data_IF_390784536369
#
_entry.id   IF_390784536369
#
_cell.length_a   1.000
_cell.length_b   1.000
_cell.length_c   1.000
_cell.angle_alpha   90.00
_cell.angle_beta   90.00
_cell.angle_gamma   90.00
#
_symmetry.space_group_name_H-M   'P 1'
#
loop_
_entity.id
_entity.type
_entity.pdbx_description
1 polymer ?
#
# COMPACT_ATOMS: atom_id res chain seq x y z
N UNK A 1 36.86 -13.94 -1.33
CA UNK A 1 35.76 -14.27 -0.40
C UNK A 1 34.44 -13.76 -0.92
N UNK A 2 33.35 -14.32 -0.41
CA UNK A 2 31.98 -14.00 -0.81
C UNK A 2 31.13 -14.93 0.07
N UNK A 3 29.94 -15.30 -0.36
CA UNK A 3 29.09 -16.20 0.41
C UNK A 3 28.26 -16.90 -0.64
N UNK A 4 28.46 -18.21 -0.68
CA UNK A 4 27.87 -19.05 -1.69
C UNK A 4 26.41 -19.27 -1.41
N UNK A 5 25.60 -18.32 -1.85
CA UNK A 5 24.15 -18.41 -1.74
C UNK A 5 23.68 -18.88 -3.11
N UNK A 6 24.33 -19.92 -3.62
CA UNK A 6 24.08 -20.39 -4.97
C UNK A 6 22.76 -21.16 -5.06
N UNK A 7 22.65 -22.22 -4.28
CA UNK A 7 21.45 -23.05 -4.24
C UNK A 7 20.37 -22.30 -3.47
N UNK A 8 20.81 -21.47 -2.54
CA UNK A 8 19.92 -20.68 -1.70
C UNK A 8 19.14 -19.69 -2.56
N UNK A 9 19.75 -19.21 -3.64
CA UNK A 9 19.03 -18.32 -4.54
C UNK A 9 17.86 -19.04 -5.18
N UNK A 10 18.13 -20.16 -5.85
CA UNK A 10 17.08 -20.94 -6.50
C UNK A 10 16.11 -21.53 -5.48
N UNK A 11 16.61 -21.73 -4.26
CA UNK A 11 15.81 -22.25 -3.16
C UNK A 11 14.57 -21.38 -2.95
N UNK A 12 14.72 -20.06 -3.10
CA UNK A 12 13.60 -19.15 -2.87
C UNK A 12 12.46 -19.55 -3.79
N UNK A 13 12.79 -19.99 -5.00
CA UNK A 13 11.77 -20.40 -5.95
C UNK A 13 10.97 -21.61 -5.46
N UNK A 14 11.64 -22.49 -4.71
CA UNK A 14 11.01 -23.70 -4.18
C UNK A 14 9.78 -23.36 -3.37
N UNK A 15 9.94 -22.41 -2.46
CA UNK A 15 8.81 -21.95 -1.68
C UNK A 15 7.83 -21.21 -2.56
N UNK A 16 8.34 -20.41 -3.50
CA UNK A 16 7.50 -19.62 -4.40
C UNK A 16 6.41 -20.43 -5.06
N UNK A 17 6.73 -21.64 -5.49
CA UNK A 17 5.73 -22.49 -6.11
C UNK A 17 4.57 -22.65 -5.16
N UNK A 18 4.90 -22.86 -3.89
CA UNK A 18 3.91 -23.03 -2.82
C UNK A 18 3.02 -21.80 -2.75
N UNK A 19 3.66 -20.63 -2.86
CA UNK A 19 2.98 -19.33 -2.83
C UNK A 19 1.92 -19.19 -3.89
N UNK A 20 2.26 -19.56 -5.13
CA UNK A 20 1.32 -19.53 -6.26
C UNK A 20 0.27 -20.60 -6.08
N UNK A 21 0.71 -21.75 -5.56
CA UNK A 21 -0.15 -22.91 -5.39
C UNK A 21 -1.31 -22.73 -4.42
N UNK A 22 -1.02 -22.30 -3.20
CA UNK A 22 -2.06 -22.20 -2.18
C UNK A 22 -3.18 -21.29 -2.66
N UNK A 23 -2.81 -20.18 -3.29
CA UNK A 23 -3.77 -19.20 -3.77
C UNK A 23 -4.93 -19.76 -4.58
N UNK A 24 -4.64 -20.60 -5.57
CA UNK A 24 -5.69 -21.14 -6.42
C UNK A 24 -6.82 -21.77 -5.62
N UNK A 25 -6.49 -22.39 -4.51
CA UNK A 25 -7.48 -23.10 -3.73
C UNK A 25 -8.29 -22.23 -2.81
N UNK A 26 -7.68 -21.16 -2.31
CA UNK A 26 -8.44 -20.20 -1.55
C UNK A 26 -9.40 -19.54 -2.55
N UNK A 27 -8.83 -19.02 -3.64
CA UNK A 27 -9.59 -18.28 -4.65
C UNK A 27 -10.68 -19.14 -5.29
N UNK A 28 -10.46 -20.45 -5.32
CA UNK A 28 -11.47 -21.38 -5.76
C UNK A 28 -12.61 -21.39 -4.76
N UNK A 29 -12.28 -21.19 -3.50
CA UNK A 29 -13.29 -21.10 -2.45
C UNK A 29 -13.97 -19.73 -2.50
N UNK A 30 -13.19 -18.67 -2.69
CA UNK A 30 -13.75 -17.31 -2.85
C UNK A 30 -14.89 -17.29 -3.85
N UNK A 31 -14.69 -17.97 -4.97
CA UNK A 31 -15.66 -18.05 -6.05
C UNK A 31 -17.08 -18.39 -5.60
N UNK A 32 -17.22 -19.20 -4.55
CA UNK A 32 -18.54 -19.55 -4.02
C UNK A 32 -19.30 -18.29 -3.60
N UNK A 33 -18.58 -17.40 -2.93
CA UNK A 33 -19.16 -16.15 -2.46
C UNK A 33 -19.71 -15.31 -3.62
N UNK A 34 -19.07 -15.39 -4.78
CA UNK A 34 -19.49 -14.62 -5.96
C UNK A 34 -20.70 -15.26 -6.64
N UNK A 35 -20.85 -16.57 -6.46
CA UNK A 35 -22.00 -17.31 -6.98
C UNK A 35 -23.16 -17.16 -6.01
N UNK A 36 -22.93 -17.59 -4.77
CA UNK A 36 -23.93 -17.57 -3.71
C UNK A 36 -24.48 -16.17 -3.47
N UNK A 37 -23.61 -15.17 -3.52
CA UNK A 37 -24.04 -13.79 -3.35
C UNK A 37 -24.93 -13.33 -4.49
N UNK A 38 -24.66 -13.79 -5.71
CA UNK A 38 -25.50 -13.43 -6.85
C UNK A 38 -26.75 -14.28 -6.88
N UNK A 39 -26.68 -15.45 -6.25
CA UNK A 39 -27.85 -16.32 -6.06
C UNK A 39 -28.80 -15.73 -4.99
N UNK A 40 -28.20 -15.21 -3.92
CA UNK A 40 -28.80 -14.48 -2.79
C UNK A 40 -29.60 -13.27 -3.33
N UNK A 41 -29.03 -12.63 -4.34
CA UNK A 41 -29.68 -11.52 -5.04
C UNK A 41 -30.70 -12.07 -6.05
N UNK A 42 -30.30 -13.13 -6.74
CA UNK A 42 -31.12 -13.72 -7.78
C UNK A 42 -32.53 -14.04 -7.28
N UNK A 43 -32.64 -14.83 -6.21
CA UNK A 43 -33.93 -15.19 -5.61
C UNK A 43 -34.81 -14.07 -5.07
N UNK A 44 -34.22 -12.92 -4.77
CA UNK A 44 -35.03 -11.74 -4.51
C UNK A 44 -35.37 -10.92 -5.77
N UNK A 45 -34.36 -10.71 -6.62
CA UNK A 45 -34.49 -9.88 -7.82
C UNK A 45 -35.24 -10.51 -9.02
N UNK A 46 -34.80 -11.70 -9.41
CA UNK A 46 -35.38 -12.44 -10.54
C UNK A 46 -36.60 -13.28 -10.18
N UNK B 1 38.61 13.80 11.03
CA UNK B 1 37.90 12.53 10.80
C UNK B 1 36.42 12.77 10.59
N UNK B 2 35.77 11.80 9.97
CA UNK B 2 34.35 11.85 9.63
C UNK B 2 34.12 10.50 8.95
N UNK B 3 33.13 10.40 8.08
CA UNK B 3 32.84 9.13 7.42
C UNK B 3 32.22 9.54 6.11
N UNK B 4 32.94 9.18 5.06
CA UNK B 4 32.66 9.64 3.71
C UNK B 4 31.46 8.92 3.13
N UNK B 5 30.27 9.39 3.50
CA UNK B 5 29.04 8.82 2.98
C UNK B 5 28.57 9.73 1.84
N UNK B 6 29.53 10.04 0.97
CA UNK B 6 29.33 11.02 -0.09
C UNK B 6 28.44 10.46 -1.18
N UNK B 7 28.87 9.34 -1.76
CA UNK B 7 28.13 8.67 -2.82
C UNK B 7 26.98 7.88 -2.23
N UNK B 8 27.14 7.45 -0.99
CA UNK B 8 26.08 6.70 -0.33
C UNK B 8 24.88 7.59 -0.04
N UNK B 9 25.11 8.90 0.04
CA UNK B 9 24.00 9.82 0.21
C UNK B 9 23.12 9.77 -1.02
N UNK B 10 23.71 10.06 -2.18
CA UNK B 10 22.98 10.05 -3.45
C UNK B 10 22.54 8.64 -3.83
N UNK B 11 23.25 7.64 -3.30
CA UNK B 11 22.92 6.25 -3.55
C UNK B 11 21.49 5.98 -3.12
N UNK B 12 21.06 6.65 -2.05
CA UNK B 12 19.71 6.47 -1.52
C UNK B 12 18.68 6.77 -2.62
N UNK B 13 18.95 7.79 -3.42
CA UNK B 13 18.05 8.16 -4.51
C UNK B 13 18.00 7.10 -5.61
N UNK B 14 19.07 6.32 -5.75
CA UNK B 14 19.10 5.23 -6.72
C UNK B 14 17.93 4.29 -6.48
N UNK B 15 17.78 3.86 -5.24
CA UNK B 15 16.66 3.02 -4.88
C UNK B 15 15.34 3.77 -4.97
N UNK B 16 15.35 5.04 -4.55
CA UNK B 16 14.14 5.87 -4.54
C UNK B 16 13.39 5.77 -5.85
N UNK B 17 14.12 5.89 -6.95
CA UNK B 17 13.50 5.80 -8.26
C UNK B 17 12.67 4.55 -8.33
N UNK B 18 13.24 3.45 -7.85
CA UNK B 18 12.55 2.16 -7.81
C UNK B 18 11.24 2.28 -7.04
N UNK B 19 11.31 2.92 -5.87
CA UNK B 19 10.14 3.10 -5.03
C UNK B 19 9.01 3.79 -5.78
N UNK B 20 9.33 4.86 -6.50
CA UNK B 20 8.30 5.59 -7.24
C UNK B 20 7.88 4.78 -8.45
N UNK B 21 8.82 4.06 -9.04
CA UNK B 21 8.54 3.27 -10.24
C UNK B 21 7.54 2.14 -10.03
N UNK B 22 7.80 1.26 -9.07
CA UNK B 22 6.93 0.12 -8.81
C UNK B 22 5.48 0.53 -8.62
N UNK B 23 5.27 1.59 -7.84
CA UNK B 23 3.93 2.05 -7.54
C UNK B 23 3.02 2.20 -8.74
N UNK B 24 3.49 2.88 -9.78
CA UNK B 24 2.66 3.10 -10.95
C UNK B 24 2.05 1.84 -11.53
N UNK B 25 2.83 0.76 -11.54
CA UNK B 25 2.38 -0.53 -12.08
C UNK B 25 1.23 -1.09 -11.24
N UNK B 26 1.42 -1.13 -9.93
CA UNK B 26 0.42 -1.70 -9.03
C UNK B 26 -0.81 -0.82 -9.13
N UNK B 27 -0.60 0.48 -9.02
CA UNK B 27 -1.65 1.47 -9.14
C UNK B 27 -2.42 1.29 -10.43
N UNK B 28 -1.70 0.97 -11.50
CA UNK B 28 -2.34 0.72 -12.78
C UNK B 28 -3.23 -0.51 -12.72
N UNK B 29 -2.83 -1.50 -11.93
CA UNK B 29 -3.63 -2.70 -11.76
C UNK B 29 -4.82 -2.39 -10.85
N UNK B 30 -4.56 -1.69 -9.75
CA UNK B 30 -5.62 -1.32 -8.83
C UNK B 30 -6.79 -0.68 -9.59
N UNK B 31 -6.46 0.17 -10.57
CA UNK B 31 -7.47 0.86 -11.36
C UNK B 31 -8.58 -0.05 -11.91
N UNK B 32 -8.25 -1.30 -12.21
CA UNK B 32 -9.26 -2.23 -12.73
C UNK B 32 -10.37 -2.48 -11.72
N UNK B 33 -10.02 -2.59 -10.45
CA UNK B 33 -11.07 -2.78 -9.46
C UNK B 33 -12.01 -1.57 -9.40
N UNK B 34 -11.51 -0.40 -9.76
CA UNK B 34 -12.29 0.83 -9.75
C UNK B 34 -13.21 0.87 -10.95
N UNK B 35 -12.80 0.19 -12.01
CA UNK B 35 -13.62 0.05 -13.21
C UNK B 35 -14.60 -1.11 -13.04
N UNK B 36 -14.04 -2.29 -12.75
CA UNK B 36 -14.80 -3.52 -12.59
C UNK B 36 -15.84 -3.39 -11.50
N UNK B 37 -15.47 -2.74 -10.40
CA UNK B 37 -16.42 -2.50 -9.33
C UNK B 37 -17.62 -1.67 -9.78
N UNK B 38 -17.36 -0.65 -10.61
CA UNK B 38 -18.43 0.23 -11.10
C UNK B 38 -19.21 -0.47 -12.17
N UNK B 39 -18.56 -1.37 -12.91
CA UNK B 39 -19.26 -2.15 -13.92
C UNK B 39 -20.11 -3.20 -13.22
N UNK B 40 -19.54 -3.76 -12.15
CA UNK B 40 -20.14 -4.73 -11.24
C UNK B 40 -21.45 -4.13 -10.73
N UNK B 41 -21.42 -2.84 -10.44
CA UNK B 41 -22.61 -2.10 -10.03
C UNK B 41 -23.45 -1.61 -11.22
N UNK B 42 -22.77 -1.24 -12.30
CA UNK B 42 -23.41 -0.70 -13.49
C UNK B 42 -24.48 -1.68 -13.94
N UNK B 43 -24.08 -2.92 -14.16
CA UNK B 43 -24.99 -3.94 -14.66
C UNK B 43 -26.22 -4.21 -13.80
N UNK B 44 -26.13 -3.98 -12.49
CA UNK B 44 -27.32 -4.09 -11.65
C UNK B 44 -28.14 -2.80 -11.63
N UNK B 45 -27.45 -1.68 -11.48
CA UNK B 45 -28.09 -0.37 -11.37
C UNK B 45 -28.66 0.18 -12.69
N UNK B 46 -27.81 0.23 -13.71
CA UNK B 46 -28.15 0.78 -15.02
C UNK B 46 -28.88 -0.18 -15.97
N UNK C 1 28.32 15.29 40.55
CA UNK C 1 28.18 14.68 39.22
C UNK C 1 26.73 14.56 38.84
N UNK C 2 26.48 14.38 37.55
CA UNK C 2 25.15 14.28 36.97
C UNK C 2 25.47 14.12 35.49
N UNK C 3 24.56 14.53 34.61
CA UNK C 3 24.77 14.40 33.18
C UNK C 3 23.97 15.52 32.56
N UNK C 4 24.72 16.38 31.89
CA UNK C 4 24.20 17.63 31.38
C UNK C 4 23.37 17.43 30.12
N UNK C 5 22.11 17.06 30.32
CA UNK C 5 21.17 16.91 29.22
C UNK C 5 20.38 18.21 29.18
N UNK C 6 21.11 19.32 29.20
CA UNK C 6 20.51 20.63 29.27
C UNK C 6 19.91 21.00 27.92
N UNK C 7 20.77 21.02 26.89
CA UNK C 7 20.34 21.37 25.55
C UNK C 7 19.57 20.20 24.94
N UNK C 8 19.92 18.99 25.35
CA UNK C 8 19.27 17.80 24.82
C UNK C 8 17.82 17.71 25.27
N UNK C 9 17.48 18.34 26.40
CA UNK C 9 16.08 18.37 26.81
C UNK C 9 15.28 19.16 25.80
N UNK C 10 15.67 20.42 25.59
CA UNK C 10 14.96 21.29 24.64
C UNK C 10 15.09 20.76 23.21
N UNK C 11 16.16 20.01 22.97
CA UNK C 11 16.43 19.42 21.67
C UNK C 11 15.27 18.54 21.24
N UNK C 12 14.64 17.86 22.20
CA UNK C 12 13.54 16.98 21.86
C UNK C 12 12.38 17.77 21.27
N UNK C 13 12.24 19.03 21.68
CA UNK C 13 11.21 19.90 21.10
C UNK C 13 11.50 20.23 19.64
N UNK C 14 12.78 20.26 19.27
CA UNK C 14 13.17 20.52 17.89
C UNK C 14 12.48 19.53 16.96
N UNK C 15 12.59 18.25 17.30
CA UNK C 15 11.94 17.21 16.53
C UNK C 15 10.43 17.30 16.62
N UNK C 16 9.93 17.62 17.81
CA UNK C 16 8.49 17.76 18.06
C UNK C 16 7.75 18.62 17.06
N UNK C 17 8.33 19.77 16.74
CA UNK C 17 7.71 20.68 15.79
C UNK C 17 7.45 19.95 14.50
N UNK C 18 8.43 19.15 14.06
CA UNK C 18 8.29 18.35 12.86
C UNK C 18 7.21 17.27 12.99
N UNK C 19 7.04 16.73 14.20
CA UNK C 19 5.97 15.77 14.46
C UNK C 19 4.60 16.43 14.27
N UNK C 20 4.47 17.66 14.76
CA UNK C 20 3.23 18.42 14.60
C UNK C 20 3.07 18.76 13.13
N UNK C 21 4.17 19.18 12.52
CA UNK C 21 4.20 19.68 11.15
C UNK C 21 3.77 18.70 10.06
N UNK C 22 4.35 17.51 10.03
CA UNK C 22 4.02 16.51 9.01
C UNK C 22 2.54 16.13 9.02
N UNK C 23 1.98 16.00 10.22
CA UNK C 23 0.58 15.65 10.37
C UNK C 23 -0.37 16.48 9.54
N UNK C 24 -0.23 17.80 9.59
CA UNK C 24 -1.12 18.68 8.85
C UNK C 24 -1.21 18.36 7.36
N UNK C 25 -0.07 18.03 6.77
CA UNK C 25 -0.01 17.73 5.34
C UNK C 25 -0.69 16.42 5.00
N UNK C 26 -0.45 15.39 5.81
CA UNK C 26 -1.09 14.10 5.61
C UNK C 26 -2.61 14.27 5.77
N UNK C 27 -3.00 14.88 6.88
CA UNK C 27 -4.40 15.12 7.21
C UNK C 27 -5.06 16.00 6.15
N UNK C 28 -4.27 16.85 5.51
CA UNK C 28 -4.77 17.66 4.41
C UNK C 28 -5.15 16.77 3.24
N UNK C 29 -4.38 15.71 3.04
CA UNK C 29 -4.65 14.74 1.99
C UNK C 29 -5.85 13.88 2.38
N UNK C 30 -5.85 13.39 3.62
CA UNK C 30 -6.94 12.56 4.11
C UNK C 30 -8.26 13.23 3.83
N UNK C 31 -8.29 14.55 3.95
CA UNK C 31 -9.50 15.32 3.69
C UNK C 31 -10.19 15.01 2.35
N UNK C 32 -9.41 14.72 1.31
CA UNK C 32 -10.00 14.42 -0.01
C UNK C 32 -10.89 13.19 0.10
N UNK C 33 -10.46 12.23 0.90
CA UNK C 33 -11.20 10.99 1.08
C UNK C 33 -12.58 11.29 1.64
N UNK C 34 -12.67 12.34 2.45
CA UNK C 34 -13.92 12.73 3.09
C UNK C 34 -14.81 13.52 2.15
N UNK C 35 -14.20 14.16 1.16
CA UNK C 35 -14.97 14.88 0.15
C UNK C 35 -15.42 13.91 -0.94
N UNK C 36 -14.44 13.27 -1.55
CA UNK C 36 -14.65 12.32 -2.62
C UNK C 36 -15.60 11.23 -2.18
N UNK C 37 -15.37 10.69 -0.99
CA UNK C 37 -16.20 9.61 -0.50
C UNK C 37 -17.63 10.06 -0.45
N UNK C 38 -17.83 11.31 -0.05
CA UNK C 38 -19.17 11.85 0.12
C UNK C 38 -19.78 12.31 -1.20
N UNK C 39 -18.92 12.60 -2.17
CA UNK C 39 -19.38 12.89 -3.52
C UNK C 39 -19.65 11.60 -4.33
N UNK C 40 -18.91 10.53 -3.95
CA UNK C 40 -18.97 9.13 -4.44
C UNK C 40 -20.41 8.66 -4.14
N UNK C 41 -20.88 9.01 -2.95
CA UNK C 41 -22.26 8.77 -2.52
C UNK C 41 -23.17 9.83 -3.08
N UNK C 42 -22.70 11.07 -3.11
CA UNK C 42 -23.52 12.17 -3.59
C UNK C 42 -24.17 11.83 -4.93
N UNK C 43 -23.34 11.44 -5.89
CA UNK C 43 -23.78 11.12 -7.26
C UNK C 43 -24.72 9.91 -7.44
N UNK C 44 -24.73 8.99 -6.48
CA UNK C 44 -25.75 7.94 -6.44
C UNK C 44 -27.02 8.36 -5.68
N UNK C 45 -26.81 9.00 -4.53
CA UNK C 45 -27.89 9.38 -3.63
C UNK C 45 -28.67 10.64 -4.06
N UNK C 46 -27.95 11.72 -4.33
CA UNK C 46 -28.53 13.01 -4.72
C UNK C 46 -28.84 13.15 -6.21
#
# INVERSE_FOLDING_TARGET
GVIDTSAVESAITDGQGDMKAIGGYIVGALVILAVAGLIYSMLRKA
GVIDTSAVESAITDGQGDMKAIGGYIVGALVILAVAGLIYSMLRKA
GVIDTSAVESAITDGQGDMKAIGGYIVGALVILAVAGLIYSMLRKA
#
